data_IF_465296341770
#
_entry.id   IF_465296341770
#
_cell.length_a   1.000
_cell.length_b   1.000
_cell.length_c   1.000
_cell.angle_alpha   90.00
_cell.angle_beta   90.00
_cell.angle_gamma   90.00
#
_symmetry.space_group_name_H-M   'P 1'
#
loop_
_entity.id
_entity.type
_entity.pdbx_description
1 polymer ?
#
# COMPACT_ATOMS: atom_id res chain seq x y z
N UNK A 1 -19.83 159.21 -83.71
CA UNK A 1 -19.75 157.78 -84.43
C UNK A 1 -19.35 157.20 -83.37
N UNK A 2 -19.74 155.72 -83.53
CA UNK A 2 -19.99 154.91 -82.13
C UNK A 2 -19.03 154.67 -81.17
N UNK A 3 -19.16 155.21 -79.86
CA UNK A 3 -18.78 155.09 -78.96
C UNK A 3 -18.34 153.49 -78.31
N UNK A 4 -17.41 152.79 -78.38
CA UNK A 4 -18.00 151.24 -77.61
C UNK A 4 -18.40 151.14 -76.30
N UNK A 5 -19.40 149.97 -76.40
CA UNK A 5 -20.27 149.57 -74.62
C UNK A 5 -18.79 149.48 -73.77
N UNK A 6 -18.60 150.22 -73.04
CA UNK A 6 -17.66 149.53 -71.77
C UNK A 6 -18.63 149.46 -70.98
N UNK A 7 -18.21 148.42 -70.22
CA UNK A 7 -18.88 148.07 -68.91
C UNK A 7 -18.58 148.83 -67.56
N UNK A 8 -19.51 149.16 -66.99
CA UNK A 8 -19.39 149.83 -65.98
C UNK A 8 -18.79 149.10 -64.97
N UNK A 9 -17.85 149.09 -64.43
CA UNK A 9 -16.23 148.49 -63.91
C UNK A 9 -15.95 149.67 -62.86
N UNK A 10 -15.57 149.49 -61.86
CA UNK A 10 -14.88 150.39 -60.95
C UNK A 10 -13.22 150.86 -61.38
N UNK A 11 -12.94 150.92 -62.02
CA UNK A 11 -11.21 151.28 -62.80
C UNK A 11 -12.34 152.49 -64.03
N UNK A 12 -13.31 152.08 -64.48
CA UNK A 12 -13.60 153.04 -65.91
C UNK A 12 -14.60 153.86 -64.69
N UNK A 13 -15.47 153.42 -64.14
CA UNK A 13 -15.76 154.36 -63.13
C UNK A 13 -15.10 155.58 -62.68
N UNK A 14 -14.31 154.61 -61.84
CA UNK A 14 -13.58 156.05 -61.55
C UNK A 14 -12.94 156.81 -62.26
N UNK A 15 -11.81 156.39 -63.50
CA UNK A 15 -11.82 156.87 -64.36
C UNK A 15 -12.23 158.14 -65.67
N UNK A 16 -13.66 157.82 -65.45
CA UNK A 16 -15.00 158.94 -65.93
C UNK A 16 -15.03 159.95 -64.71
N UNK A 17 -14.80 159.29 -63.57
CA UNK A 17 -15.40 160.56 -62.69
C UNK A 17 -13.76 161.29 -62.07
N UNK A 18 -12.54 160.94 -62.61
CA UNK A 18 -11.26 161.74 -62.97
C UNK A 18 -11.50 162.86 -63.85
N UNK A 19 -11.84 162.00 -65.31
CA UNK A 19 -12.01 162.86 -66.04
C UNK A 19 -13.25 164.26 -65.97
N UNK A 20 -14.48 163.95 -65.87
CA UNK A 20 -15.27 164.68 -65.18
C UNK A 20 -14.98 165.59 -64.40
N UNK A 21 -14.05 165.21 -63.57
CA UNK A 21 -13.75 166.33 -62.15
C UNK A 21 -12.80 167.45 -62.72
N UNK A 22 -11.82 166.58 -63.34
CA UNK A 22 -10.88 167.78 -64.45
C UNK A 22 -11.45 168.42 -65.87
N UNK A 23 -12.56 168.09 -66.57
CA UNK A 23 -12.95 169.15 -66.94
C UNK A 23 -14.00 170.35 -66.13
N UNK A 24 -13.95 170.55 -65.12
CA UNK A 24 -14.59 171.15 -64.59
C UNK A 24 -15.81 172.25 -64.21
N UNK A 25 -16.45 171.49 -65.05
CA UNK A 25 -17.97 171.66 -64.98
C UNK A 25 -18.82 170.70 -63.78
N UNK A 26 -19.67 171.57 -63.23
CA UNK A 26 -20.63 170.60 -62.31
C UNK A 26 -21.62 169.44 -62.91
N UNK A 27 -20.45 168.14 -62.61
CA UNK A 27 -21.19 166.62 -63.25
C UNK A 27 -22.38 166.24 -62.31
N UNK A 28 -23.34 165.30 -62.94
CA UNK A 28 -24.16 164.95 -62.02
C UNK A 28 -23.88 163.07 -62.37
N UNK A 29 -24.38 162.12 -62.04
CA UNK A 29 -24.57 160.91 -61.98
C UNK A 29 -24.66 160.30 -63.22
N UNK A 30 -25.57 160.93 -63.60
CA UNK A 30 -26.04 160.85 -65.55
C UNK A 30 -24.60 160.49 -66.36
N UNK A 31 -24.10 161.76 -65.77
CA UNK A 31 -22.90 162.32 -66.79
C UNK A 31 -22.19 161.41 -66.55
N UNK A 32 -21.63 160.51 -65.78
CA UNK A 32 -20.35 159.25 -65.26
C UNK A 32 -21.61 158.33 -65.94
N UNK A 33 -22.75 157.94 -66.10
CA UNK A 33 -23.30 156.74 -66.80
C UNK A 33 -23.45 157.13 -68.27
N UNK A 34 -23.63 158.09 -68.64
CA UNK A 34 -22.88 158.62 -70.12
C UNK A 34 -21.79 158.67 -70.50
N UNK A 35 -20.67 158.58 -69.66
CA UNK A 35 -19.24 158.62 -70.01
C UNK A 35 -18.62 157.13 -70.01
N UNK A 36 -18.86 156.38 -69.16
CA UNK A 36 -18.84 155.04 -69.18
C UNK A 36 -19.88 154.00 -70.01
N UNK A 37 -20.33 154.69 -70.71
CA UNK A 37 -21.02 154.04 -71.98
C UNK A 37 -22.67 153.26 -71.30
N UNK A 38 -23.34 153.39 -69.99
CA UNK A 38 -24.45 152.52 -69.87
C UNK A 38 -23.56 152.11 -69.05
N UNK A 39 -24.84 151.43 -67.96
CA UNK A 39 -24.75 150.76 -66.82
C UNK A 39 -25.65 151.07 -65.67
N UNK A 40 -26.39 149.89 -65.11
CA UNK A 40 -27.26 149.74 -63.88
C UNK A 40 -26.88 150.90 -62.58
N UNK A 41 -27.56 151.49 -61.99
CA UNK A 41 -27.43 152.84 -61.07
C UNK A 41 -27.02 151.56 -59.68
N UNK A 42 -27.04 150.51 -59.42
CA UNK A 42 -27.05 149.69 -58.36
C UNK A 42 -25.44 149.59 -58.27
N UNK A 43 -24.60 149.81 -59.77
CA UNK A 43 -23.21 149.26 -59.42
C UNK A 43 -22.71 151.07 -59.72
N UNK A 44 -22.87 151.99 -60.39
CA UNK A 44 -22.67 153.38 -60.56
C UNK A 44 -22.42 153.77 -58.93
N UNK A 45 -23.53 153.97 -58.64
CA UNK A 45 -23.55 154.80 -57.57
C UNK A 45 -22.84 154.46 -56.40
N UNK A 46 -22.65 153.06 -55.88
CA UNK A 46 -21.70 152.75 -54.94
C UNK A 46 -19.80 152.96 -55.00
N UNK A 47 -19.67 153.07 -56.56
CA UNK A 47 -18.15 153.30 -56.78
C UNK A 47 -18.30 154.85 -56.99
N UNK A 48 -19.11 155.66 -57.46
CA UNK A 48 -18.95 157.18 -57.26
C UNK A 48 -19.13 157.59 -55.47
N UNK A 49 -19.35 157.18 -54.93
CA UNK A 49 -19.50 157.10 -53.36
C UNK A 49 -18.15 156.82 -52.86
N UNK A 50 -17.85 155.14 -53.23
CA UNK A 50 -16.34 154.65 -52.88
C UNK A 50 -15.20 156.00 -53.30
N UNK A 51 -15.19 156.40 -54.65
CA UNK A 51 -14.07 157.39 -55.20
C UNK A 51 -14.41 158.37 -54.50
N UNK A 52 -15.83 159.18 -54.18
CA UNK A 52 -15.63 160.62 -53.46
C UNK A 52 -15.41 160.41 -51.83
N UNK A 53 -15.61 159.33 -51.17
CA UNK A 53 -14.67 158.69 -50.12
C UNK A 53 -13.13 158.61 -49.67
N UNK A 54 -12.72 158.24 -51.03
CA UNK A 54 -11.14 158.06 -51.30
C UNK A 54 -10.28 159.49 -51.83
N UNK A 55 -11.16 160.49 -52.42
CA UNK A 55 -10.78 161.65 -52.84
C UNK A 55 -9.96 162.69 -51.31
N UNK A 56 -10.78 162.42 -50.12
CA UNK A 56 -9.48 162.89 -49.22
C UNK A 56 -8.18 162.79 -48.83
N UNK A 57 -8.18 160.90 -48.88
CA UNK A 57 -7.02 159.97 -48.64
C UNK A 57 -5.73 160.34 -49.72
N UNK A 58 -6.52 160.44 -50.78
CA UNK A 58 -5.14 160.54 -51.80
C UNK A 58 -4.42 162.03 -52.03
N UNK A 59 -5.13 163.04 -51.69
CA UNK A 59 -4.19 164.70 -51.43
C UNK A 59 -3.40 164.45 -50.25
N UNK A 60 -3.16 163.62 -49.04
CA UNK A 60 -2.93 163.60 -47.91
C UNK A 60 -1.67 161.89 -47.88
N UNK A 61 -0.81 162.72 -48.39
CA UNK A 61 0.61 162.00 -48.35
C UNK A 61 1.15 161.80 -48.85
N UNK A 62 2.45 162.42 -49.31
CA UNK A 62 4.02 161.90 -48.98
C UNK A 62 4.88 161.66 -47.44
N UNK A 63 5.67 160.62 -47.49
CA UNK A 63 6.60 161.00 -45.99
C UNK A 63 6.06 160.60 -45.00
N UNK A 64 5.89 159.02 -44.66
CA UNK A 64 6.25 158.24 -43.09
C UNK A 64 7.64 158.17 -43.08
N UNK A 65 8.25 158.67 -41.96
CA UNK A 65 10.25 158.35 -41.84
C UNK A 65 10.05 157.03 -41.63
N UNK A 66 11.25 156.42 -42.83
CA UNK A 66 11.79 155.16 -42.92
C UNK A 66 12.05 154.56 -41.73
N UNK A 67 12.77 155.45 -41.11
CA UNK A 67 13.62 154.92 -39.37
C UNK A 67 12.45 154.31 -38.45
N UNK A 68 10.73 154.67 -38.30
CA UNK A 68 10.15 153.82 -37.52
C UNK A 68 9.62 152.64 -38.13
N UNK A 69 9.38 152.46 -39.73
CA UNK A 69 9.41 151.43 -40.21
C UNK A 69 10.47 149.98 -39.84
N UNK A 70 11.46 151.10 -40.04
CA UNK A 70 13.11 150.34 -39.73
C UNK A 70 12.86 149.17 -38.13
N UNK A 71 12.70 150.56 -37.27
CA UNK A 71 12.41 149.79 -35.88
C UNK A 71 11.35 148.85 -35.54
N UNK A 72 10.24 149.05 -36.52
CA UNK A 72 8.91 148.34 -36.28
C UNK A 72 9.05 146.55 -37.18
N UNK A 73 9.76 146.66 -38.06
CA UNK A 73 10.71 145.67 -38.37
C UNK A 73 11.34 144.77 -37.61
N UNK A 74 12.55 145.60 -37.15
CA UNK A 74 13.35 144.88 -36.30
C UNK A 74 12.78 143.90 -35.06
N UNK A 75 11.82 145.18 -34.78
CA UNK A 75 10.63 144.75 -33.58
C UNK A 75 10.28 142.98 -33.86
N UNK A 76 9.47 143.73 -35.22
CA UNK A 76 8.86 142.03 -35.53
C UNK A 76 9.99 140.97 -35.79
N UNK A 77 11.06 141.02 -36.38
CA UNK A 77 11.90 140.06 -36.79
C UNK A 77 12.61 139.52 -35.25
N UNK A 78 12.96 139.98 -34.74
CA UNK A 78 12.99 140.23 -33.03
C UNK A 78 11.84 138.69 -32.25
N UNK A 79 10.83 139.43 -32.50
CA UNK A 79 10.09 138.67 -31.84
C UNK A 79 9.12 137.68 -32.54
N UNK A 80 9.55 137.47 -33.72
CA UNK A 80 9.47 136.01 -35.22
C UNK A 80 10.71 135.23 -34.69
N UNK A 81 11.89 135.71 -34.55
CA UNK A 81 12.86 135.12 -34.12
C UNK A 81 12.70 134.33 -32.83
N UNK A 82 12.59 134.91 -31.70
CA UNK A 82 11.73 134.58 -30.59
C UNK A 82 10.87 133.96 -30.36
N UNK A 83 9.59 134.02 -30.80
CA UNK A 83 8.75 132.89 -30.97
C UNK A 83 9.16 131.52 -31.67
N UNK A 84 9.75 131.38 -32.75
CA UNK A 84 10.13 130.53 -34.03
C UNK A 84 11.62 129.63 -33.14
N UNK A 85 12.32 130.58 -32.13
CA UNK A 85 13.12 129.21 -30.99
C UNK A 85 12.27 128.70 -29.99
N UNK A 86 11.00 129.50 -30.04
CA UNK A 86 10.11 129.28 -28.56
C UNK A 86 9.78 127.82 -29.05
N UNK A 87 9.12 128.03 -30.10
CA UNK A 87 8.69 127.23 -30.54
C UNK A 87 9.26 125.27 -31.21
N UNK A 88 10.20 126.24 -31.70
CA UNK A 88 11.11 124.71 -32.13
C UNK A 88 11.50 124.32 -30.72
N UNK A 89 11.92 125.00 -29.55
CA UNK A 89 12.13 124.57 -28.28
C UNK A 89 11.03 123.88 -27.97
N UNK A 90 9.56 123.90 -27.63
CA UNK A 90 8.91 122.80 -27.76
C UNK A 90 8.59 121.72 -28.50
N UNK A 91 8.80 121.92 -29.58
CA UNK A 91 8.95 121.08 -30.43
C UNK A 91 9.95 119.96 -30.21
N UNK A 92 11.30 120.46 -29.97
CA UNK A 92 12.43 119.34 -29.63
C UNK A 92 11.83 118.48 -28.10
N UNK A 93 11.66 119.48 -26.99
CA UNK A 93 10.92 119.02 -25.68
C UNK A 93 9.69 117.91 -26.23
N UNK A 94 8.85 118.35 -27.05
CA UNK A 94 7.68 117.47 -27.21
C UNK A 94 8.35 116.19 -28.19
N UNK A 95 9.22 116.38 -28.90
CA UNK A 95 9.85 115.02 -29.43
C UNK A 95 10.98 114.36 -28.42
N UNK A 96 11.37 114.78 -27.66
CA UNK A 96 12.09 114.18 -26.14
C UNK A 96 11.41 113.36 -25.78
N UNK A 97 10.09 113.60 -25.48
CA UNK A 97 9.23 112.89 -24.73
C UNK A 97 8.75 111.95 -25.28
N UNK A 98 8.40 112.06 -26.44
CA UNK A 98 7.70 111.10 -27.04
C UNK A 98 8.55 109.95 -27.48
N UNK A 99 9.76 110.32 -27.97
CA UNK A 99 11.09 109.59 -28.04
C UNK A 99 11.08 108.32 -26.90
N UNK A 100 11.34 108.89 -25.63
CA UNK A 100 11.05 108.62 -24.21
C UNK A 100 10.26 107.80 -23.94
N UNK A 101 8.98 108.07 -24.24
CA UNK A 101 7.80 107.59 -24.04
C UNK A 101 7.91 105.93 -24.82
N UNK A 102 8.18 106.48 -26.49
CA UNK A 102 7.58 105.49 -27.49
C UNK A 102 8.94 104.29 -26.60
N UNK A 103 10.40 104.68 -26.29
CA UNK A 103 11.44 103.88 -25.70
C UNK A 103 10.86 103.04 -25.03
N UNK A 104 10.84 103.50 -23.55
CA UNK A 104 9.65 102.67 -22.12
C UNK A 104 8.95 102.45 -22.95
N UNK A 105 7.71 102.31 -23.64
CA UNK A 105 6.93 101.32 -23.93
C UNK A 105 7.29 100.10 -24.49
N UNK A 106 8.26 100.62 -25.71
CA UNK A 106 8.54 99.61 -26.93
C UNK A 106 9.48 98.89 -25.88
N UNK A 107 10.19 99.20 -24.75
CA UNK A 107 10.79 98.70 -23.27
C UNK A 107 9.90 97.14 -23.23
N UNK A 108 9.05 98.29 -22.10
CA UNK A 108 7.91 97.17 -21.67
C UNK A 108 7.16 96.10 -22.27
N UNK A 109 6.83 96.78 -23.73
CA UNK A 109 6.25 95.55 -24.57
C UNK A 109 7.29 94.34 -24.57
N UNK A 110 8.79 94.79 -24.87
CA UNK A 110 9.61 93.54 -25.31
C UNK A 110 10.03 92.57 -24.38
N UNK A 111 9.33 93.08 -23.08
CA UNK A 111 9.78 92.19 -21.79
C UNK A 111 8.22 91.50 -21.35
N UNK A 112 7.19 91.97 -21.37
CA UNK A 112 5.76 91.44 -21.80
C UNK A 112 5.82 90.48 -22.72
N UNK A 113 6.35 90.39 -24.13
CA UNK A 113 6.36 89.64 -25.15
C UNK A 113 7.77 87.98 -24.82
N UNK A 114 8.25 88.73 -24.26
CA UNK A 114 9.45 87.85 -23.52
C UNK A 114 9.09 86.90 -22.38
N UNK A 115 8.09 87.78 -21.98
CA UNK A 115 7.34 87.01 -20.63
C UNK A 115 6.17 86.08 -20.57
N UNK A 116 5.74 86.17 -21.37
CA UNK A 116 4.48 85.52 -22.20
C UNK A 116 5.07 84.14 -23.19
N UNK A 117 5.87 84.52 -24.06
CA UNK A 117 6.98 83.45 -24.83
C UNK A 117 7.41 82.17 -23.53
N UNK A 118 8.20 82.87 -22.69
CA UNK A 118 8.57 81.89 -21.23
C UNK A 118 7.12 81.16 -21.00
N UNK A 119 6.15 81.67 -21.01
CA UNK A 119 4.97 81.19 -20.20
C UNK A 119 4.34 80.05 -20.89
N UNK A 120 4.03 80.42 -21.81
CA UNK A 120 3.89 79.25 -23.22
C UNK A 120 4.79 77.92 -23.30
N UNK A 121 5.96 78.47 -23.49
CA UNK A 121 6.68 77.10 -23.24
C UNK A 121 6.64 76.29 -22.10
N UNK A 122 6.69 76.75 -20.92
CA UNK A 122 6.66 76.03 -19.26
C UNK A 122 5.03 75.52 -19.20
N UNK A 123 3.95 75.95 -20.19
CA UNK A 123 2.70 75.41 -20.34
C UNK A 123 3.05 74.13 -20.87
N UNK A 124 3.29 74.56 -21.98
CA UNK A 124 3.50 73.69 -23.23
C UNK A 124 4.36 72.22 -22.51
N UNK A 125 5.69 72.39 -22.04
CA UNK A 125 6.35 71.46 -21.31
C UNK A 125 5.06 71.00 -19.91
N UNK A 126 4.35 71.44 -19.04
CA UNK A 126 3.50 70.93 -18.06
C UNK A 126 2.67 70.33 -18.89
N UNK A 127 1.80 70.86 -20.20
CA UNK A 127 0.77 69.71 -20.68
C UNK A 127 1.65 68.15 -21.23
N UNK A 128 3.05 68.29 -21.98
CA UNK A 128 3.71 66.67 -21.94
C UNK A 128 4.27 66.39 -20.78
N UNK A 129 3.84 66.80 -19.45
CA UNK A 129 4.33 66.11 -18.61
C UNK A 129 2.72 65.28 -18.07
N UNK A 130 2.17 66.22 -17.81
CA UNK A 130 0.69 66.04 -17.34
C UNK A 130 -0.21 64.78 -18.33
N UNK A 131 -0.19 64.55 -20.04
CA UNK A 131 0.17 64.02 -20.83
C UNK A 131 0.39 62.37 -20.45
N UNK A 132 1.77 62.75 -20.05
CA UNK A 132 2.94 61.02 -19.63
C UNK A 132 2.26 60.30 -18.18
N UNK A 133 2.37 61.53 -17.62
CA UNK A 133 1.34 61.32 -16.15
C UNK A 133 0.41 60.45 -15.94
N UNK A 134 -0.89 60.86 -17.07
CA UNK A 134 -1.86 60.74 -17.85
C UNK A 134 -2.20 59.04 -18.17
N UNK A 135 -0.97 58.82 -18.95
CA UNK A 135 -0.48 57.35 -19.68
C UNK A 135 -0.20 56.67 -18.55
N UNK A 136 0.45 57.20 -17.78
CA UNK A 136 1.47 56.07 -16.83
C UNK A 136 0.52 55.56 -15.79
N UNK A 137 -0.69 56.87 -15.28
CA UNK A 137 -1.73 56.35 -14.57
C UNK A 137 -2.75 55.47 -14.97
N UNK A 138 -3.68 55.55 -16.01
CA UNK A 138 -3.93 54.58 -17.00
C UNK A 138 -3.20 53.53 -17.60
N UNK A 139 -2.47 53.29 -17.31
CA UNK A 139 -1.08 51.70 -17.62
C UNK A 139 -1.64 51.32 -16.21
N UNK A 140 -1.20 51.84 -15.09
CA UNK A 140 -1.02 51.10 -13.74
C UNK A 140 -2.49 50.43 -13.36
N UNK A 141 -3.97 51.36 -14.02
CA UNK A 141 -5.00 51.25 -13.79
C UNK A 141 -5.52 49.85 -14.69
N UNK A 142 -4.78 49.70 -15.25
CA UNK A 142 -5.17 48.45 -16.37
C UNK A 142 -4.33 47.35 -16.05
N UNK A 143 -2.95 47.87 -15.36
CA UNK A 143 -2.27 46.17 -14.82
C UNK A 143 -2.99 45.84 -13.35
N UNK A 144 -3.17 47.01 -12.44
CA UNK A 144 -4.50 46.25 -11.59
C UNK A 144 -5.13 46.06 -11.86
N UNK A 145 -6.19 46.11 -12.67
CA UNK A 145 -7.31 45.46 -13.23
C UNK A 145 -6.94 44.06 -13.65
N UNK A 146 -6.08 44.10 -14.28
CA UNK A 146 -5.84 42.42 -14.97
C UNK A 146 -5.40 41.86 -13.64
N UNK A 147 -4.33 42.17 -12.99
CA UNK A 147 -3.71 41.67 -11.40
C UNK A 147 -4.92 41.05 -10.83
N UNK A 148 -6.11 41.96 -10.51
CA UNK A 148 -7.40 41.60 -9.80
C UNK A 148 -8.05 40.78 -10.07
N UNK A 149 -8.26 40.56 -11.26
CA UNK A 149 -8.63 39.48 -11.86
C UNK A 149 -8.53 37.94 -12.35
N UNK A 150 -6.75 37.96 -12.37
CA UNK A 150 -5.94 36.75 -12.06
C UNK A 150 -5.76 36.29 -10.40
N UNK A 151 -6.07 37.32 -9.78
CA UNK A 151 -6.14 36.69 -8.73
C UNK A 151 -7.43 36.04 -7.75
N UNK A 152 -8.92 36.93 -8.32
CA UNK A 152 -9.63 36.28 -8.39
C UNK A 152 -9.93 34.55 -8.97
N UNK A 153 -8.85 34.42 -9.88
CA UNK A 153 -9.40 32.83 -10.80
C UNK A 153 -8.37 32.57 -9.78
N UNK A 154 -7.38 32.58 -9.20
CA UNK A 154 -6.30 31.89 -8.22
C UNK A 154 -7.54 31.46 -6.96
N UNK A 155 -7.93 32.49 -6.36
CA UNK A 155 -8.74 32.03 -5.46
C UNK A 155 -10.02 31.18 -5.63
N UNK A 156 -10.73 31.06 -7.16
CA UNK A 156 -11.62 30.53 -7.39
C UNK A 156 -11.28 28.74 -7.32
N UNK A 157 -9.99 29.11 -8.24
CA UNK A 157 -9.06 27.60 -8.18
C UNK A 157 -8.74 27.19 -7.05
N UNK A 158 -8.16 27.77 -6.10
CA UNK A 158 -7.85 27.34 -4.79
C UNK A 158 -8.70 27.01 -3.81
N UNK A 159 -10.34 27.55 -3.97
CA UNK A 159 -11.24 27.38 -3.03
C UNK A 159 -12.37 25.79 -3.83
N UNK A 160 -11.73 25.40 -5.56
CA UNK A 160 -12.20 24.44 -5.86
C UNK A 160 -11.03 23.32 -5.16
N UNK A 161 -9.71 23.30 -5.28
CA UNK A 161 -8.33 22.71 -4.82
C UNK A 161 -8.71 21.98 -3.52
N UNK A 162 -9.41 23.28 -2.62
CA UNK A 162 -9.56 22.67 -1.41
C UNK A 162 -10.65 21.70 -0.92
N UNK A 163 -12.08 22.11 -1.66
CA UNK A 163 -13.19 21.44 -1.62
C UNK A 163 -12.31 19.85 -2.42
N UNK A 164 -11.69 19.87 -3.46
CA UNK A 164 -11.85 18.77 -3.47
C UNK A 164 -10.72 17.60 -2.48
N UNK A 165 -9.49 18.44 -1.33
CA UNK A 165 -8.65 17.30 -0.85
C UNK A 165 -9.97 17.33 0.37
N UNK A 166 -10.89 17.93 0.77
CA UNK A 166 -12.06 17.77 1.64
C UNK A 166 -12.83 16.82 1.30
N UNK A 167 -13.03 16.53 -0.17
CA UNK A 167 -13.76 15.46 -0.22
C UNK A 167 -12.94 13.96 -0.10
N UNK A 168 -11.49 14.56 -1.17
CA UNK A 168 -10.52 12.90 -0.80
C UNK A 168 -10.28 12.68 1.01
N UNK A 169 -9.94 13.73 1.30
CA UNK A 169 -9.70 13.42 2.88
C UNK A 169 -10.91 12.32 3.28
N UNK A 170 -11.97 12.62 3.41
CA UNK A 170 -13.43 12.25 3.85
C UNK A 170 -13.73 10.96 3.00
N UNK A 171 -13.23 10.60 1.96
CA UNK A 171 -13.31 9.13 1.33
C UNK A 171 -12.50 8.03 1.88
N UNK A 172 -11.19 8.75 1.99
CA UNK A 172 -9.60 7.80 2.62
C UNK A 172 -10.32 7.79 4.24
N UNK A 173 -11.29 8.48 4.87
CA UNK A 173 -11.01 8.26 6.35
C UNK A 173 -12.46 7.06 6.54
N UNK A 174 -13.43 7.21 5.49
CA UNK A 174 -14.36 6.22 5.13
C UNK A 174 -13.58 5.01 4.84
N UNK A 175 -12.75 4.75 3.98
CA UNK A 175 -12.34 3.86 3.88
C UNK A 175 -11.29 2.97 4.37
N UNK A 176 -10.35 3.90 5.66
CA UNK A 176 -10.33 3.48 6.52
C UNK A 176 -10.91 2.34 7.50
N UNK A 177 -11.91 3.28 7.84
CA UNK A 177 -13.21 2.63 8.68
C UNK A 177 -13.93 1.66 8.30
N UNK A 178 -13.87 1.59 6.57
CA UNK A 178 -14.13 -0.12 6.49
C UNK A 178 -13.19 -0.75 6.45
N UNK A 179 -11.98 -0.68 6.12
CA UNK A 179 -10.98 -1.68 6.15
C UNK A 179 -11.09 -2.20 7.73
N UNK A 180 -10.77 -0.91 8.49
CA UNK A 180 -10.88 -1.74 9.78
C UNK A 180 -12.28 -2.43 10.60
N UNK A 181 -13.15 -2.02 10.29
CA UNK A 181 -14.45 -2.72 10.33
C UNK A 181 -14.11 -4.33 9.71
N UNK A 182 -13.69 -4.71 8.46
CA UNK A 182 -13.61 -5.75 7.78
C UNK A 182 -12.10 -6.58 8.21
N UNK A 183 -11.54 -5.70 8.95
CA UNK A 183 -10.27 -6.75 9.70
C UNK A 183 -10.90 -7.06 10.58
N UNK A 184 -11.76 -6.57 11.90
CA UNK A 184 -12.02 -7.15 12.94
C UNK A 184 -13.01 -8.10 12.92
N UNK A 185 -13.88 -8.33 11.63
CA UNK A 185 -15.15 -9.15 11.30
C UNK A 185 -13.84 -10.23 10.86
N UNK A 186 -13.35 -10.19 10.39
CA UNK A 186 -12.43 -11.37 9.84
C UNK A 186 -11.81 -11.43 10.97
N UNK A 187 -10.76 -10.94 11.76
CA UNK A 187 -10.15 -11.79 13.27
C UNK A 187 -11.23 -12.21 14.20
N UNK A 188 -12.82 -11.84 14.00
CA UNK A 188 -13.45 -12.42 14.89
C UNK A 188 -13.90 -13.66 14.06
N UNK A 189 -14.22 -13.79 12.64
CA UNK A 189 -14.18 -14.87 11.61
C UNK A 189 -12.82 -16.38 12.15
N UNK A 190 -11.83 -15.83 11.90
CA UNK A 190 -10.90 -16.91 12.33
C UNK A 190 -10.45 -17.46 13.68
N UNK A 191 -11.18 -16.06 14.85
CA UNK A 191 -11.11 -17.04 16.07
C UNK A 191 -12.42 -18.00 16.34
N UNK A 192 -13.44 -17.57 15.68
CA UNK A 192 -14.23 -18.76 16.17
C UNK A 192 -14.22 -19.84 15.01
N UNK A 193 -14.12 -19.79 13.74
CA UNK A 193 -13.25 -21.09 13.33
C UNK A 193 -12.39 -21.51 14.18
N UNK A 194 -11.35 -21.44 14.57
CA UNK A 194 -10.04 -22.16 15.76
C UNK A 194 -10.87 -22.68 16.83
N UNK A 195 -12.19 -22.36 16.83
CA UNK A 195 -12.66 -22.39 18.29
C UNK A 195 -13.27 -23.54 17.97
N UNK A 196 -14.15 -23.64 16.80
CA UNK A 196 -15.20 -24.51 15.93
C UNK A 196 -14.21 -26.05 15.75
N UNK A 197 -12.71 -26.04 15.24
CA UNK A 197 -12.20 -26.74 14.83
C UNK A 197 -11.49 -27.62 16.06
N UNK A 198 -11.22 -26.97 17.28
CA UNK A 198 -10.71 -27.43 18.34
C UNK A 198 -11.85 -27.99 18.88
N UNK A 199 -12.97 -27.68 19.34
CA UNK A 199 -13.92 -28.88 19.68
C UNK A 199 -14.35 -29.84 19.12
N UNK A 200 -14.07 -29.60 17.48
CA UNK A 200 -14.56 -31.06 16.21
C UNK A 200 -13.23 -32.15 17.06
N UNK A 201 -12.07 -31.26 16.89
CA UNK A 201 -11.00 -32.03 17.13
C UNK A 201 -11.25 -32.96 18.42
N UNK A 202 -11.56 -31.77 19.83
CA UNK A 202 -11.81 -32.68 21.15
C UNK A 202 -12.43 -33.77 21.41
N UNK A 203 -13.77 -33.51 20.59
CA UNK A 203 -14.86 -34.11 20.42
C UNK A 203 -14.54 -35.51 19.10
N UNK A 204 -13.64 -35.25 18.46
CA UNK A 204 -13.10 -36.70 17.93
C UNK A 204 -12.41 -37.53 18.32
N UNK A 205 -11.27 -36.75 19.01
CA UNK A 205 -10.28 -38.02 19.93
C UNK A 205 -11.14 -38.13 21.40
N UNK A 206 -12.32 -37.42 21.60
CA UNK A 206 -13.01 -38.14 22.75
C UNK A 206 -14.04 -39.26 22.24
N UNK A 207 -14.33 -39.79 21.26
CA UNK A 207 -15.01 -40.09 20.39
C UNK A 207 -14.10 -41.72 20.08
N UNK A 208 -13.02 -41.56 19.71
CA UNK A 208 -11.22 -42.67 19.30
C UNK A 208 -10.96 -43.03 21.00
N UNK A 209 -11.07 -42.30 21.83
CA UNK A 209 -10.85 -42.70 23.81
C UNK A 209 -12.12 -43.43 23.87
N UNK A 210 -13.44 -43.32 23.85
CA UNK A 210 -14.04 -44.42 23.88
C UNK A 210 -14.59 -45.63 23.18
N UNK A 211 -14.24 -45.70 21.94
CA UNK A 211 -13.84 -46.39 21.06
C UNK A 211 -12.53 -47.73 21.29
N UNK A 212 -11.41 -46.87 21.87
CA UNK A 212 -10.46 -47.42 22.40
C UNK A 212 -10.77 -48.81 23.82
N UNK A 213 -11.15 -47.66 24.41
CA UNK A 213 -11.80 -48.42 25.12
C UNK A 213 -12.61 -49.87 25.47
N UNK A 214 -13.94 -49.10 24.60
CA UNK A 214 -14.67 -50.47 24.02
C UNK A 214 -13.58 -51.56 23.76
N UNK A 215 -13.15 -51.72 22.68
CA UNK A 215 -11.96 -52.82 21.87
C UNK A 215 -11.06 -53.00 23.24
N UNK A 216 -10.63 -52.24 24.48
CA UNK A 216 -9.42 -52.61 24.96
C UNK A 216 -10.76 -53.75 25.99
N UNK A 217 -11.88 -53.12 26.39
CA UNK A 217 -13.04 -54.03 27.24
C UNK A 217 -13.18 -55.65 26.49
N UNK A 218 -13.42 -55.69 25.35
CA UNK A 218 -13.69 -56.60 24.58
C UNK A 218 -12.67 -57.42 24.27
N UNK A 219 -11.51 -56.98 24.24
CA UNK A 219 -10.31 -58.04 24.23
C UNK A 219 -10.20 -58.62 25.13
N UNK A 220 -10.12 -58.59 26.65
CA UNK A 220 -9.90 -58.53 28.06
C UNK A 220 -11.07 -59.16 28.46
N UNK A 221 -12.43 -59.21 27.89
CA UNK A 221 -13.59 -60.02 28.23
C UNK A 221 -13.00 -61.52 27.16
N UNK A 222 -12.79 -61.32 26.49
CA UNK A 222 -12.35 -62.22 25.35
C UNK A 222 -11.05 -63.27 26.17
N UNK A 223 -9.60 -62.41 26.33
CA UNK A 223 -8.90 -63.23 27.18
C UNK A 223 -9.88 -63.84 28.24
N UNK A 224 -10.49 -63.32 29.03
CA UNK A 224 -11.01 -64.07 30.57
C UNK A 224 -11.77 -65.67 29.99
N UNK A 225 -12.37 -65.10 29.18
CA UNK A 225 -13.12 -66.53 28.61
C UNK A 225 -12.00 -67.67 28.02
N UNK A 226 -10.65 -67.09 26.96
CA UNK A 226 -10.02 -67.63 27.12
C UNK A 226 -9.26 -68.91 28.33
N UNK A 227 -9.07 -67.82 29.32
CA UNK A 227 -7.80 -68.68 30.53
C UNK A 227 -9.08 -69.02 31.05
N UNK A 228 -10.51 -68.72 31.13
CA UNK A 228 -11.60 -69.74 31.98
C UNK A 228 -11.42 -71.41 31.29
N UNK A 229 -11.42 -71.16 30.02
CA UNK A 229 -11.16 -72.27 29.10
C UNK A 229 -9.55 -73.21 28.79
N UNK A 230 -8.76 -72.67 29.40
CA UNK A 230 -7.40 -73.31 29.54
C UNK A 230 -7.67 -73.73 30.82
N UNK A 231 -8.13 -73.06 31.88
CA UNK A 231 -7.91 -73.40 33.47
C UNK A 231 -9.58 -74.74 33.49
N UNK A 232 -9.75 -75.16 32.70
CA UNK A 232 -10.89 -76.02 32.61
C UNK A 232 -10.66 -77.75 31.91
N UNK A 233 -9.57 -76.40 30.76
CA UNK A 233 -8.98 -78.34 30.02
C UNK A 233 -8.18 -78.45 31.23
N UNK A 234 -6.98 -78.18 31.68
CA UNK A 234 -5.96 -78.31 33.11
C UNK A 234 -6.68 -78.89 33.92
N UNK A 235 -8.19 -78.66 34.13
CA UNK A 235 -8.63 -79.23 35.46
C UNK A 235 -8.95 -80.50 35.19
N UNK A 236 -9.66 -81.09 33.58
CA UNK A 236 -9.95 -82.15 33.19
C UNK A 236 -8.68 -82.99 33.11
N UNK A 237 -7.29 -82.39 32.88
CA UNK A 237 -6.59 -83.35 32.19
C UNK A 237 -5.55 -83.74 33.52
N UNK A 238 -5.75 -82.67 34.82
CA UNK A 238 -5.13 -82.89 35.87
C UNK A 238 -6.16 -83.80 36.48
N UNK A 239 -7.75 -84.14 36.19
CA UNK A 239 -8.54 -85.20 36.52
C UNK A 239 -8.31 -86.84 35.78
N UNK A 240 -8.09 -86.27 34.67
CA UNK A 240 -7.46 -87.95 34.30
C UNK A 240 -6.17 -88.20 34.69
N UNK A 241 -5.13 -87.34 34.82
CA UNK A 241 -3.70 -87.75 35.11
C UNK A 241 -4.23 -88.46 36.64
N UNK A 242 -4.75 -87.88 37.40
CA UNK A 242 -5.13 -88.60 38.64
C UNK A 242 -5.96 -89.76 38.83
N UNK A 243 -6.81 -89.98 37.84
CA UNK A 243 -7.30 -91.07 37.74
C UNK A 243 -6.60 -91.98 37.15
N UNK A 244 -5.39 -91.81 36.48
CA UNK A 244 -4.52 -92.55 35.47
C UNK A 244 -3.84 -93.31 36.65
N UNK A 245 -3.18 -91.90 37.54
CA UNK A 245 -2.33 -92.25 38.54
C UNK A 245 -2.74 -93.28 39.66
N UNK A 246 -4.19 -93.04 40.17
CA UNK A 246 -5.12 -94.02 40.97
C UNK A 246 -5.07 -95.63 40.14
N UNK A 247 -5.07 -95.48 39.10
CA UNK A 247 -5.18 -96.70 38.79
C UNK A 247 -4.22 -97.55 38.37
N UNK A 248 -2.69 -96.62 37.92
CA UNK A 248 -1.43 -97.58 38.21
C UNK A 248 -1.31 -97.31 39.71
N UNK A 249 -1.36 -96.65 41.14
CA UNK A 249 -1.32 -97.45 42.07
C UNK A 249 -2.05 -98.84 42.59
N UNK A 250 -3.08 -98.81 42.22
CA UNK A 250 -4.25 -100.09 42.39
C UNK A 250 -3.91 -101.19 41.55
N UNK A 251 -3.09 -100.98 40.66
CA UNK A 251 -2.20 -102.47 39.73
C UNK A 251 -1.13 -102.92 40.64
N UNK A 252 0.10 -101.53 40.50
CA UNK A 252 1.02 -101.98 41.34
C UNK A 252 0.64 -102.59 42.85
N UNK A 253 -0.43 -102.22 43.72
CA UNK A 253 -0.83 -102.94 44.78
C UNK A 253 -1.35 -103.93 44.59
N UNK A 254 -2.29 -104.05 43.47
CA UNK A 254 -2.23 -105.94 43.23
C UNK A 254 -1.41 -107.13 42.91
N UNK A 255 -0.35 -106.27 41.80
CA UNK A 255 0.91 -106.81 42.16
C UNK A 255 1.42 -107.01 42.95
N UNK A 256 1.72 -106.07 44.05
CA UNK A 256 2.63 -106.31 45.58
C UNK A 256 1.46 -107.82 45.95
N UNK A 257 0.05 -107.97 46.10
CA UNK A 257 0.02 -108.51 46.57
C UNK A 257 -0.30 -110.39 46.37
N UNK A 258 -0.14 -110.35 44.51
CA UNK A 258 0.08 -111.28 44.15
C UNK A 258 1.34 -112.01 44.24
N UNK A 259 2.65 -111.04 44.85
CA UNK A 259 4.25 -111.02 44.89
C UNK A 259 4.25 -111.83 45.73
N UNK A 260 3.31 -111.27 46.96
CA UNK A 260 2.84 -111.32 48.74
C UNK A 260 2.61 -113.45 48.61
N UNK A 261 1.33 -113.66 47.18
CA UNK A 261 1.04 -114.51 47.26
C UNK A 261 1.78 -115.62 46.76
N UNK A 262 2.38 -115.20 45.86
CA UNK A 262 3.94 -116.14 45.33
C UNK A 262 4.77 -116.70 46.05
N UNK A 263 5.44 -115.11 47.00
CA UNK A 263 6.10 -115.28 48.28
C UNK A 263 6.00 -116.50 48.85
N UNK A 264 4.41 -116.36 49.58
CA UNK A 264 4.40 -117.38 50.34
C UNK A 264 4.07 -118.75 49.96
N UNK A 265 3.63 -119.01 48.46
CA UNK A 265 3.21 -120.08 47.77
C UNK A 265 5.28 -121.04 47.56
N UNK A 266 5.95 -120.21 47.38
CA UNK A 266 7.28 -119.99 47.35
C UNK A 266 8.25 -120.66 48.54
N UNK A 267 7.54 -120.07 49.69
CA UNK A 267 7.69 -120.75 51.22
C UNK A 267 7.35 -122.64 51.47
N UNK A 268 6.51 -122.07 51.40
CA UNK A 268 5.13 -123.36 51.27
C UNK A 268 5.93 -125.08 50.54
N UNK A 269 6.10 -124.64 49.64
CA UNK A 269 6.97 -125.63 48.23
C UNK A 269 8.67 -125.55 48.74
N UNK A 270 9.01 -124.81 49.51
CA UNK A 270 10.77 -125.30 49.95
C UNK A 270 9.89 -125.78 50.99
N UNK A 271 9.80 -125.67 52.10
CA UNK A 271 9.05 -126.72 53.16
C UNK A 271 9.00 -127.73 53.00
N UNK A 272 7.95 -128.21 51.75
CA UNK A 272 7.27 -129.53 51.06
C UNK A 272 8.59 -130.15 50.51
N UNK A 273 9.68 -129.67 50.17
CA UNK A 273 11.11 -130.16 49.32
C UNK A 273 11.72 -130.28 50.73
N UNK A 274 11.62 -129.74 51.02
CA UNK A 274 12.85 -129.66 52.81
C UNK A 274 11.88 -131.23 53.59
N UNK A 275 10.69 -131.51 53.51
CA UNK A 275 10.27 -132.83 53.89
C UNK A 275 10.04 -133.43 53.65
N UNK A 276 10.26 -133.55 52.33
CA UNK A 276 10.66 -134.40 50.97
C UNK A 276 12.24 -135.04 50.80
N UNK A 277 12.78 -134.01 51.15
CA UNK A 277 14.04 -134.30 50.80
C UNK A 277 14.76 -135.05 52.72
N UNK A 278 13.88 -135.05 53.91
CA UNK A 278 13.96 -135.99 54.76
C UNK A 278 13.68 -137.18 54.91
N UNK A 279 12.24 -137.16 54.56
CA UNK A 279 11.75 -138.51 53.62
C UNK A 279 12.68 -139.19 53.17
N UNK A 280 13.09 -138.50 51.59
CA UNK A 280 14.08 -139.35 50.83
C UNK A 280 15.53 -139.65 51.58
N UNK A 281 15.92 -138.89 52.33
CA UNK A 281 17.25 -139.06 53.24
C UNK A 281 16.72 -140.15 54.16
N UNK A 282 15.52 -140.45 55.08
CA UNK A 282 15.31 -141.68 55.59
C UNK A 282 14.96 -142.66 55.34
N UNK A 283 14.46 -142.68 53.68
CA UNK A 283 14.41 -143.65 52.69
C UNK A 283 15.42 -144.32 52.14
N UNK A 284 16.40 -143.44 52.21
CA UNK A 284 18.16 -144.07 51.24
C UNK A 284 18.58 -144.83 52.83
N UNK A 285 18.39 -144.26 54.15
CA UNK A 285 19.07 -144.72 55.33
C UNK A 285 18.22 -146.39 55.55
N UNK A 286 17.16 -146.40 55.65
CA UNK A 286 16.00 -147.67 55.56
C UNK A 286 17.08 -148.64 54.10
N UNK A 287 17.09 -148.20 53.41
CA UNK A 287 17.28 -149.17 52.40
C UNK A 287 18.78 -149.39 52.36
N UNK A 288 19.94 -148.50 52.72
CA UNK A 288 21.36 -148.79 53.31
C UNK A 288 21.10 -150.32 54.28
N UNK A 289 20.36 -149.74 55.19
CA UNK A 289 20.13 -150.62 56.38
C UNK A 289 19.55 -151.93 55.45
N UNK A 290 18.98 -152.02 54.38
CA UNK A 290 17.90 -153.37 54.10
C UNK A 290 19.12 -153.77 53.31
N UNK A 291 19.89 -153.24 52.47
CA UNK A 291 21.02 -153.22 51.99
C UNK A 291 22.68 -154.22 52.52
N UNK A 292 22.26 -153.16 54.02
CA UNK A 292 23.92 -154.32 55.00
C UNK A 292 23.20 -155.47 55.12
N UNK A 293 21.92 -155.58 55.54
CA UNK A 293 21.25 -157.01 55.98
C UNK A 293 21.15 -158.25 55.00
N UNK A 294 20.57 -157.56 53.58
CA UNK A 294 20.81 -158.56 52.65
C UNK A 294 22.44 -158.78 51.99
N UNK A 295 23.30 -158.28 52.79
CA UNK A 295 24.80 -158.60 52.36
C UNK A 295 25.32 -159.78 53.50
N UNK A 296 24.30 -159.79 54.61
CA UNK A 296 24.64 -159.95 56.27
C UNK A 296 23.99 -161.52 55.57
N UNK A 297 23.00 -161.53 55.30
CA UNK A 297 21.89 -162.79 54.59
C UNK A 297 22.93 -163.55 53.50
N UNK A 298 23.46 -163.21 52.53
CA UNK A 298 24.13 -163.36 51.44
C UNK A 298 25.53 -163.76 52.27
N UNK A 299 26.11 -163.37 53.04
CA UNK A 299 27.45 -163.60 54.05
C UNK A 299 27.09 -164.93 54.97
N UNK A 300 25.91 -165.66 55.45
CA UNK A 300 24.66 -166.29 56.11
C UNK A 300 24.90 -167.65 55.53
N UNK A 301 24.52 -167.22 53.90
CA UNK A 301 24.22 -168.38 53.22
C UNK A 301 25.34 -168.85 52.05
N UNK A 302 26.44 -167.82 52.25
CA UNK A 302 27.49 -168.27 51.97
C UNK A 302 28.28 -169.42 52.62
N UNK A 303 28.72 -168.45 54.11
CA UNK A 303 28.73 -169.55 55.36
C UNK A 303 28.32 -171.39 55.04
N UNK A 304 26.81 -171.51 55.36
CA UNK A 304 26.23 -172.27 55.27
C UNK A 304 26.50 -173.29 53.77
N UNK A 305 26.48 -172.53 52.70
CA UNK A 305 26.91 -173.24 51.29
C UNK A 305 28.57 -174.24 51.80
N UNK A 306 29.44 -173.12 52.47
CA UNK A 306 30.63 -173.71 52.74
C UNK A 306 30.61 -175.09 54.06
N UNK A 307 29.69 -174.60 54.86
CA UNK A 307 29.06 -175.78 55.59
C UNK A 307 28.40 -177.28 54.86
N UNK A 308 28.16 -177.10 54.04
CA UNK A 308 26.83 -178.33 52.94
C UNK A 308 28.28 -178.72 52.34
N UNK A 309 28.96 -178.19 51.98
CA UNK A 309 29.71 -178.31 50.80
C UNK A 309 31.31 -179.57 51.77
N UNK A 310 31.26 -179.28 53.10
CA UNK A 310 32.07 -179.78 53.72
C UNK A 310 31.49 -180.98 54.00
N UNK A 311 30.18 -180.73 54.55
CA UNK A 311 29.04 -182.06 54.88
C UNK A 311 29.24 -183.17 54.12
N UNK A 312 28.80 -183.07 52.85
CA UNK A 312 29.24 -183.90 51.45
C UNK A 312 30.60 -184.14 50.92
N UNK A 313 31.66 -183.94 51.91
CA UNK A 313 32.97 -184.35 51.74
C UNK A 313 33.03 -185.61 52.41
N UNK A 314 32.93 -185.33 53.76
CA UNK A 314 32.64 -186.37 55.06
C UNK A 314 31.65 -187.67 54.88
N UNK A 315 30.87 -187.86 53.57
CA UNK A 315 29.69 -188.94 54.08
C UNK A 315 29.70 -189.95 52.48
N UNK A 316 31.04 -189.72 51.67
CA UNK A 316 31.11 -190.52 50.61
C UNK A 316 29.78 -191.48 50.13
N UNK A 317 28.45 -190.51 49.98
CA UNK A 317 27.02 -191.02 49.30
C UNK A 317 27.45 -191.17 47.69
N UNK A 318 28.73 -190.72 47.01
CA UNK A 318 28.23 -191.28 45.58
C UNK A 318 29.19 -192.48 45.04
N UNK A 319 29.68 -193.42 46.11
CA UNK A 319 30.26 -194.79 45.32
C UNK A 319 29.30 -195.90 45.52
N UNK A 320 28.39 -195.95 46.57
CA UNK A 320 27.32 -197.23 46.81
C UNK A 320 26.26 -197.52 46.33
N UNK A 321 25.62 -196.53 45.64
CA UNK A 321 24.26 -196.30 44.92
C UNK A 321 24.40 -196.99 43.70
N UNK A 322 25.79 -196.54 42.69
CA UNK A 322 25.90 -197.45 41.60
C UNK A 322 25.91 -198.57 41.50
N UNK A 323 26.84 -199.47 42.09
CA UNK A 323 26.98 -201.48 42.63
C UNK A 323 25.98 -201.61 42.69
N UNK A 324 24.63 -200.97 43.34
CA UNK A 324 23.50 -201.96 43.58
C UNK A 324 22.39 -201.40 42.07
N UNK A 325 22.74 -201.12 41.44
CA UNK A 325 22.25 -200.66 39.68
C UNK A 325 22.40 -202.05 38.91
N UNK A 326 23.67 -202.24 38.79
CA UNK A 326 24.33 -203.07 37.81
C UNK A 326 23.85 -204.90 38.35
N UNK A 327 23.78 -204.94 39.58
CA UNK A 327 23.35 -206.11 39.71
C UNK A 327 21.76 -206.64 39.89
N UNK A 328 21.00 -205.47 39.78
CA UNK A 328 19.78 -205.61 39.54
C UNK A 328 19.45 -205.55 37.96
N UNK A 329 19.95 -204.72 37.03
CA UNK A 329 19.98 -205.29 35.46
C UNK A 329 20.33 -207.02 35.24
N UNK A 330 21.42 -207.35 35.80
CA UNK A 330 22.04 -208.91 35.68
C UNK A 330 20.86 -209.66 35.95
N UNK A 331 19.96 -209.65 36.77
CA UNK A 331 18.99 -210.59 37.53
C UNK A 331 17.85 -210.61 36.68
N UNK A 332 17.51 -209.32 36.08
CA UNK A 332 15.71 -208.68 35.50
C UNK A 332 15.70 -209.50 34.08
N UNK A 333 16.85 -210.35 33.12
CA UNK A 333 16.52 -210.67 32.08
C UNK A 333 17.08 -211.86 31.38
N UNK A 334 17.75 -212.74 32.58
CA UNK A 334 18.00 -214.11 32.79
C UNK A 334 16.82 -214.26 33.56
N UNK A 335 15.39 -213.83 33.73
CA UNK A 335 14.26 -214.72 33.57
C UNK A 335 13.10 -214.32 32.66
N UNK A 336 13.38 -213.49 31.45
CA UNK A 336 12.97 -213.36 30.24
C UNK A 336 13.37 -214.65 29.39
N UNK A 337 14.33 -216.19 29.56
CA UNK A 337 14.88 -216.92 28.85
C UNK A 337 14.14 -217.89 29.38
N UNK A 338 12.97 -218.43 30.67
CA UNK A 338 12.89 -218.88 30.88
C UNK A 338 10.95 -219.22 31.38
N UNK A 339 10.47 -218.39 30.81
CA UNK A 339 8.77 -218.86 31.06
C UNK A 339 8.01 -218.68 29.74
N UNK A 340 8.70 -218.93 28.50
CA UNK A 340 8.02 -219.15 27.19
C UNK A 340 8.40 -220.17 26.59
N UNK A 341 8.96 -221.35 26.97
CA UNK A 341 8.98 -222.70 26.77
C UNK A 341 7.64 -223.38 27.07
N UNK A 342 6.67 -223.47 26.15
CA UNK A 342 5.47 -224.45 26.49
C UNK A 342 3.84 -223.65 27.14
N UNK A 343 3.12 -223.09 26.47
CA UNK A 343 1.91 -223.75 25.67
C UNK A 343 2.00 -222.67 24.48
N UNK A 344 2.06 -223.58 22.76
CA UNK A 344 2.22 -224.83 22.24
C UNK A 344 2.60 -224.64 21.27
#
# INVERSE_FOLDING_TARGET
MIMPKTIANASNVFAACDRLDAAKDRWNREDVRSEVGGGGWVVIDPLIKAWRALRPLREVAPSTPTELLQQVAASLEAHIAGFTEEAEGRLSENQKIFDTTVSELSEKLAILEAELEQKTESLQASDVVNAALTEQLEQAQMELAESRTENAKLVTENDGLTGQVSRMEKEHKTAIQSIQTEQRELLKQHAQERSQAAEEHATAIAAQRKELAQQAEQAENRLMVLLDQERQEAKTAESKLSGNLEKVTQKVQAQRDTIIALETSVKELTRQNEKLDLELTARVENYTALQTSLEEQKATTASIKQEFTAYKQQHALGGELGALQDAVAGLQAQLTERKKKRRE
#
